data_IF_454262547259
#
_entry.id   IF_454262547259
#
_cell.length_a   1.000
_cell.length_b   1.000
_cell.length_c   1.000
_cell.angle_alpha   90.00
_cell.angle_beta   90.00
_cell.angle_gamma   90.00
#
_symmetry.space_group_name_H-M   'P 1'
#
loop_
_entity.id
_entity.type
_entity.pdbx_description
1 polymer ?
#
# COMPACT_ATOMS: atom_id res chain seq x y z
N UNK A 1 65.99 -0.55 3.31
CA UNK A 1 65.35 0.30 4.35
C UNK A 1 64.47 0.81 2.69
N UNK A 2 63.38 0.96 2.86
CA UNK A 2 62.29 1.04 3.53
C UNK A 2 60.92 1.56 3.06
N UNK A 3 60.38 -0.06 2.99
CA UNK A 3 58.86 -0.24 2.95
C UNK A 3 58.28 1.19 3.65
N UNK A 4 56.95 0.92 3.48
CA UNK A 4 55.63 2.02 3.93
C UNK A 4 55.85 3.50 3.73
N UNK A 5 55.24 3.75 2.06
CA UNK A 5 55.09 5.22 2.31
C UNK A 5 53.98 5.33 1.00
N UNK A 6 53.52 4.88 0.45
CA UNK A 6 52.74 4.40 -0.84
C UNK A 6 51.04 3.98 -0.08
N UNK A 7 50.88 3.70 1.45
CA UNK A 7 49.44 3.24 1.74
C UNK A 7 48.92 4.16 2.69
N UNK A 8 49.21 5.66 2.58
CA UNK A 8 48.76 6.54 3.50
C UNK A 8 48.05 7.82 3.35
N UNK A 9 47.83 7.69 1.90
CA UNK A 9 46.90 8.46 0.80
C UNK A 9 46.04 8.52 0.57
N UNK A 10 44.84 7.03 1.41
CA UNK A 10 43.55 6.72 0.76
C UNK A 10 42.69 7.05 2.12
N UNK A 11 43.11 7.43 3.68
CA UNK A 11 42.35 7.52 4.28
C UNK A 11 42.33 8.47 5.46
N UNK A 12 42.46 10.08 4.49
CA UNK A 12 42.53 11.16 6.09
C UNK A 12 41.83 12.85 4.77
N UNK A 13 40.72 12.26 4.99
CA UNK A 13 39.79 14.18 4.91
C UNK A 13 38.37 13.89 4.49
N UNK A 14 37.70 12.97 4.59
CA UNK A 14 35.99 12.80 4.59
C UNK A 14 35.37 13.57 5.20
N UNK A 15 36.20 14.79 5.54
CA UNK A 15 35.43 15.45 6.66
C UNK A 15 35.80 16.96 6.52
N UNK A 16 35.20 18.19 5.85
CA UNK A 16 35.52 19.22 5.90
C UNK A 16 34.74 19.87 4.41
N UNK A 17 33.58 19.80 4.70
CA UNK A 17 32.59 20.75 4.17
C UNK A 17 31.31 21.03 5.43
N UNK A 18 31.79 21.70 6.12
CA UNK A 18 30.86 22.27 6.97
C UNK A 18 31.47 23.92 6.80
N UNK A 19 30.99 24.06 5.63
CA UNK A 19 30.58 25.87 6.12
C UNK A 19 29.46 26.53 6.01
N UNK A 20 29.15 26.99 7.30
CA UNK A 20 28.45 28.11 7.41
C UNK A 20 27.94 29.00 6.73
N UNK A 21 26.94 29.01 6.42
CA UNK A 21 26.20 30.47 5.60
C UNK A 21 24.95 30.98 6.60
N UNK A 22 25.10 31.61 8.05
CA UNK A 22 24.93 33.17 8.53
C UNK A 22 22.84 33.09 8.11
N UNK A 23 22.87 32.73 9.33
CA UNK A 23 21.46 33.57 10.15
C UNK A 23 21.55 34.78 9.34
N UNK A 24 20.22 35.65 8.50
CA UNK A 24 19.59 36.78 8.56
C UNK A 24 18.16 36.75 9.27
N UNK A 25 18.57 37.56 10.39
CA UNK A 25 17.22 37.53 11.39
C UNK A 25 17.20 39.03 11.05
N UNK A 26 15.82 39.82 10.33
CA UNK A 26 16.00 41.14 10.44
C UNK A 26 14.32 40.97 9.97
N UNK A 27 13.48 41.44 10.48
CA UNK A 27 12.09 41.73 11.22
C UNK A 27 10.97 42.45 10.45
N UNK A 28 9.99 42.09 10.78
CA UNK A 28 9.12 42.89 11.30
C UNK A 28 8.06 43.34 9.55
N UNK A 29 6.93 42.47 9.78
CA UNK A 29 5.95 43.43 9.93
C UNK A 29 5.10 43.83 8.48
N UNK A 30 4.59 42.81 7.53
CA UNK A 30 3.62 43.74 6.89
C UNK A 30 2.59 42.62 6.68
N UNK A 31 1.60 43.08 7.77
CA UNK A 31 0.30 41.99 7.47
C UNK A 31 -0.53 43.10 6.17
N UNK A 32 -0.04 42.48 4.81
CA UNK A 32 -1.32 42.08 3.70
C UNK A 32 -1.77 40.87 3.33
N UNK A 33 -3.55 40.83 3.81
CA UNK A 33 -4.20 40.00 3.77
C UNK A 33 -3.77 38.42 3.31
N UNK A 34 -3.91 37.91 4.96
CA UNK A 34 -3.99 36.10 5.01
C UNK A 34 -5.36 35.98 4.10
N UNK A 35 -5.10 36.33 2.63
CA UNK A 35 -6.53 35.23 2.42
C UNK A 35 -6.73 34.04 2.77
N UNK A 36 -8.12 33.81 2.89
CA UNK A 36 -8.67 32.80 3.94
C UNK A 36 -8.07 31.71 3.26
N UNK A 37 -7.73 30.86 3.74
CA UNK A 37 -7.05 29.47 3.16
C UNK A 37 -8.69 28.55 3.73
N UNK A 38 -9.39 28.59 2.91
CA UNK A 38 -10.54 27.76 2.53
C UNK A 38 -9.92 26.42 3.06
N UNK A 39 -10.76 26.07 3.90
CA UNK A 39 -10.11 24.05 4.20
C UNK A 39 -10.33 23.50 2.89
N UNK A 40 -9.34 23.74 2.28
CA UNK A 40 -9.62 22.95 0.74
C UNK A 40 -10.83 21.39 1.16
N UNK A 41 -11.63 21.55 0.27
CA UNK A 41 -12.35 19.95 0.46
C UNK A 41 -11.41 19.33 0.29
N UNK A 42 -11.49 18.09 1.55
CA UNK A 42 -10.84 17.02 1.54
C UNK A 42 -10.87 16.08 0.35
N UNK A 43 -9.63 15.75 -0.25
CA UNK A 43 -9.34 14.85 -1.32
C UNK A 43 -9.35 13.58 -1.25
N UNK A 44 -9.89 13.12 -0.23
CA UNK A 44 -10.47 11.83 0.30
C UNK A 44 -11.65 11.41 -1.06
N UNK A 45 -12.19 12.44 -1.05
CA UNK A 45 -13.84 11.95 -2.20
C UNK A 45 -13.18 12.06 -3.53
N UNK A 46 -12.53 12.70 -3.67
CA UNK A 46 -11.91 12.68 -5.19
C UNK A 46 -10.90 11.07 -5.55
N UNK A 47 -9.95 11.29 -4.15
CA UNK A 47 -9.36 10.13 -4.84
C UNK A 47 -10.05 8.66 -4.84
N UNK A 48 -10.92 8.93 -3.49
CA UNK A 48 -11.50 7.62 -4.00
C UNK A 48 -12.36 7.42 -4.87
N UNK A 49 -13.18 8.33 -5.53
CA UNK A 49 -13.79 8.41 -6.80
C UNK A 49 -12.51 7.70 -8.05
N UNK A 50 -11.18 8.49 -7.97
CA UNK A 50 -10.56 7.64 -9.00
C UNK A 50 -10.07 6.72 -8.73
N UNK A 51 -9.59 5.88 -7.39
CA UNK A 51 -9.50 4.62 -7.16
C UNK A 51 -10.51 3.65 -7.19
N UNK A 52 -11.67 4.06 -7.41
CA UNK A 52 -13.03 2.90 -7.99
C UNK A 52 -12.96 2.91 -9.27
N UNK A 53 -12.58 4.10 -10.15
CA UNK A 53 -12.98 4.26 -11.32
C UNK A 53 -11.55 3.56 -12.05
N UNK A 54 -10.43 3.67 -11.63
CA UNK A 54 -9.00 2.60 -12.03
C UNK A 54 -9.44 1.08 -11.77
N UNK A 55 -10.00 0.75 -10.75
CA UNK A 55 -10.30 -1.04 -10.80
C UNK A 55 -11.49 -1.20 -11.28
N UNK A 56 -12.72 -0.26 -11.61
CA UNK A 56 -13.99 -0.94 -12.76
C UNK A 56 -13.61 -0.56 -13.79
N UNK A 57 -12.22 0.11 -14.60
CA UNK A 57 -12.16 -0.01 -15.96
C UNK A 57 -10.46 -1.06 -15.41
N UNK A 58 -10.33 -1.38 -14.82
CA UNK A 58 -9.50 -2.51 -14.87
C UNK A 58 -8.14 -1.80 -14.94
N UNK A 59 -7.63 -0.39 -15.31
CA UNK A 59 -6.68 0.49 -15.54
C UNK A 59 -5.10 0.12 -15.22
N UNK A 60 -5.18 -0.50 -14.02
CA UNK A 60 -3.95 -0.93 -13.39
C UNK A 60 -3.40 -2.81 -13.25
N UNK A 61 -4.45 -3.34 -14.01
CA UNK A 61 -4.10 -4.68 -14.18
C UNK A 61 -2.93 -4.93 -15.53
N UNK A 62 -2.60 -6.05 -14.81
CA UNK A 62 -1.27 -6.60 -16.04
C UNK A 62 -2.34 -7.12 -17.33
N UNK A 63 -1.53 -7.36 -18.63
CA UNK A 63 -2.01 -8.20 -19.31
C UNK A 63 -2.29 -9.45 -19.23
N UNK A 64 -3.60 -9.38 -20.06
CA UNK A 64 -4.07 -11.35 -19.73
C UNK A 64 -2.80 -12.63 -19.89
N UNK A 65 -2.15 -13.05 -19.60
CA UNK A 65 -1.58 -13.94 -19.84
C UNK A 65 -1.93 -15.28 -19.97
N UNK A 66 -1.69 -15.90 -21.21
CA UNK A 66 -2.20 -17.73 -21.71
C UNK A 66 -1.73 -18.29 -20.52
N UNK A 67 -2.72 -19.60 -20.15
CA UNK A 67 -2.59 -20.56 -19.33
C UNK A 67 -1.71 -21.95 -20.26
N UNK A 68 -0.62 -21.88 -20.24
CA UNK A 68 -0.11 -23.26 -20.73
C UNK A 68 -0.98 -24.71 -20.88
N UNK A 69 -0.86 -25.43 -21.80
CA UNK A 69 -2.20 -26.87 -22.05
C UNK A 69 -1.51 -27.33 -20.66
N UNK A 70 -0.59 -27.84 -20.67
CA UNK A 70 -0.31 -28.64 -18.99
C UNK A 70 -0.57 -28.40 -18.02
N UNK A 71 -0.19 -26.71 -17.24
CA UNK A 71 -0.49 -25.93 -16.25
C UNK A 71 -2.18 -26.28 -16.27
N UNK A 72 -2.75 -25.92 -17.29
CA UNK A 72 -4.53 -26.16 -17.79
C UNK A 72 -4.45 -27.64 -17.40
N UNK A 73 -4.12 -28.72 -17.90
CA UNK A 73 -4.84 -30.14 -17.85
C UNK A 73 -4.30 -30.75 -16.07
N UNK A 74 -3.30 -29.87 -15.50
CA UNK A 74 -3.13 -30.34 -14.48
C UNK A 74 -4.09 -29.47 -13.21
N UNK A 75 -4.48 -28.49 -13.47
CA UNK A 75 -5.56 -27.79 -12.85
C UNK A 75 -7.14 -27.92 -13.15
N UNK A 76 -7.43 -29.22 -13.76
CA UNK A 76 -8.45 -29.65 -14.31
C UNK A 76 -8.02 -30.64 -13.37
N UNK A 77 -7.13 -31.72 -13.86
CA UNK A 77 -6.64 -32.87 -12.37
C UNK A 77 -7.09 -32.84 -11.26
N UNK A 78 -6.77 -31.46 -10.49
CA UNK A 78 -6.77 -30.76 -9.43
C UNK A 78 -8.10 -30.67 -8.93
N UNK A 79 -9.10 -30.28 -9.54
CA UNK A 79 -10.46 -30.15 -9.56
C UNK A 79 -11.09 -31.37 -9.14
N UNK A 80 -10.56 -32.34 -10.49
CA UNK A 80 -11.56 -33.66 -9.48
C UNK A 80 -10.87 -34.62 -8.78
N UNK A 81 -9.58 -34.61 -8.34
CA UNK A 81 -8.92 -35.07 -7.34
C UNK A 81 -9.89 -34.60 -5.84
N UNK A 82 -10.52 -32.92 -6.11
CA UNK A 82 -10.78 -32.49 -4.71
C UNK A 82 -12.25 -33.44 -4.51
N UNK A 83 -12.75 -33.76 -5.55
CA UNK A 83 -14.28 -34.62 -4.90
C UNK A 83 -13.96 -36.42 -4.17
N UNK A 84 -12.46 -36.47 -4.17
CA UNK A 84 -11.91 -37.41 -3.67
C UNK A 84 -12.11 -37.60 -2.41
N UNK A 85 -11.73 -36.32 -1.68
CA UNK A 85 -11.55 -36.21 -0.57
C UNK A 85 -12.73 -35.71 -0.18
N UNK A 86 -13.51 -36.63 1.39
CA UNK A 86 -14.33 -35.95 2.23
C UNK A 86 -14.36 -34.91 2.97
N UNK A 87 -15.35 -34.15 2.99
CA UNK A 87 -15.18 -32.83 4.02
C UNK A 87 -14.54 -33.15 5.15
N UNK A 88 -14.04 -32.88 5.89
CA UNK A 88 -13.70 -33.38 7.67
C UNK A 88 -15.15 -32.92 8.20
N UNK A 89 -15.44 -33.82 9.68
CA UNK A 89 -15.93 -33.59 10.40
C UNK A 89 -15.95 -32.05 11.40
N UNK A 90 -14.83 -32.05 11.20
CA UNK A 90 -14.48 -30.84 12.07
C UNK A 90 -15.57 -29.39 11.07
N UNK A 91 -15.43 -29.24 9.82
CA UNK A 91 -15.52 -28.67 9.18
C UNK A 91 -17.33 -28.28 8.99
N UNK A 92 -17.88 -29.19 9.39
CA UNK A 92 -19.42 -29.40 9.11
C UNK A 92 -20.48 -28.23 9.72
N UNK A 93 -19.61 -27.13 10.41
CA UNK A 93 -20.28 -26.67 11.53
C UNK A 93 -20.88 -25.44 11.34
N UNK A 94 -20.40 -24.45 10.27
CA UNK A 94 -20.38 -23.11 10.03
C UNK A 94 -21.41 -23.14 9.21
N UNK A 95 -22.48 -23.61 8.45
CA UNK A 95 -23.22 -23.58 7.67
C UNK A 95 -24.47 -24.12 8.29
N UNK A 96 -24.54 -24.49 9.70
CA UNK A 96 -25.77 -25.48 10.59
C UNK A 96 -26.08 -24.22 11.29
N UNK A 97 -25.05 -23.35 11.73
CA UNK A 97 -25.44 -22.62 12.41
C UNK A 97 -26.14 -21.03 12.51
N UNK A 98 -26.96 -20.96 11.06
CA UNK A 98 -27.67 -19.99 11.18
C UNK A 98 -28.78 -20.03 12.16
N UNK A 99 -28.73 -20.43 13.21
CA UNK A 99 -29.98 -20.07 13.93
C UNK A 99 -29.87 -18.66 14.83
N UNK A 100 -31.08 -17.63 15.03
CA UNK A 100 -30.89 -16.84 15.36
C UNK A 100 -30.12 -15.48 15.19
N UNK A 101 -30.30 -14.66 14.37
CA UNK A 101 -30.26 -13.15 14.28
C UNK A 101 -31.31 -12.74 14.62
N UNK A 102 -31.45 -12.48 15.87
CA UNK A 102 -32.46 -11.68 17.27
C UNK A 102 -31.51 -10.50 17.39
N UNK A 103 -31.82 -9.52 16.15
CA UNK A 103 -31.19 -8.04 16.28
C UNK A 103 -32.48 -7.21 16.19
N UNK A 104 -32.69 -6.49 17.40
CA UNK A 104 -34.10 -5.62 17.02
C UNK A 104 -34.05 -4.40 16.56
N UNK A 105 -34.92 -4.24 15.78
CA UNK A 105 -34.94 -2.86 15.69
C UNK A 105 -36.57 -2.38 16.30
N UNK A 106 -35.88 -1.70 17.74
CA UNK A 106 -36.89 -0.95 18.06
C UNK A 106 -36.75 0.59 17.37
N UNK A 107 -37.62 1.21 16.60
CA UNK A 107 -37.45 2.18 15.98
C UNK A 107 -38.88 3.05 16.24
N UNK A 108 -39.07 4.46 16.37
CA UNK A 108 -40.19 5.09 17.14
C UNK A 108 -41.14 5.31 15.74
N UNK A 109 -42.27 5.75 16.13
CA UNK A 109 -43.07 6.20 15.79
C UNK A 109 -43.06 7.54 16.26
#
# INVERSE_FOLDING_TARGET
MNENKHNRSVRIGWIATLGAIACIVTSSGAAYGQQPVEPGASDVGRSTKNWLAMQRDNRAAAPAQPVFGDVASLAYQRYLDSFKNKIPDSISSQLGATGGMSGGGQGAQ
#
